data_IF_454042901716
#
_entry.id   IF_454042901716
#
_cell.length_a   1.000
_cell.length_b   1.000
_cell.length_c   1.000
_cell.angle_alpha   90.00
_cell.angle_beta   90.00
_cell.angle_gamma   90.00
#
_symmetry.space_group_name_H-M   'P 1'
#
loop_
_entity.id
_entity.type
_entity.pdbx_description
1 polymer ?
#
# COMPACT_ATOMS: atom_id res chain seq x y z
N UNK A 1 11.77 -30.24 0.23
CA UNK A 1 10.74 -29.30 0.69
C UNK A 1 10.94 -28.04 1.54
N UNK A 2 12.36 -27.76 1.99
CA UNK A 2 12.88 -26.99 3.52
C UNK A 2 13.76 -26.08 2.37
N UNK A 3 13.63 -25.77 1.23
CA UNK A 3 14.90 -24.88 0.70
C UNK A 3 14.17 -23.54 -0.19
N UNK A 4 12.71 -23.71 -0.24
CA UNK A 4 11.85 -22.71 -0.67
C UNK A 4 12.08 -21.58 0.27
N UNK A 5 12.27 -21.56 1.38
CA UNK A 5 12.00 -20.19 2.23
C UNK A 5 13.02 -19.43 2.46
N UNK A 6 14.08 -19.25 1.32
CA UNK A 6 15.12 -17.94 0.97
C UNK A 6 15.28 -17.69 -0.55
N UNK A 7 14.10 -16.52 -0.88
CA UNK A 7 14.78 -15.86 -1.69
C UNK A 7 13.48 -14.72 -1.74
N UNK A 8 13.12 -14.31 -0.75
CA UNK A 8 11.88 -12.83 -0.88
C UNK A 8 12.65 -11.64 -0.45
N UNK A 9 13.81 -11.16 -1.69
CA UNK A 9 14.76 -10.13 -1.93
C UNK A 9 14.26 -9.30 -2.42
N UNK A 10 13.33 -7.99 -2.19
CA UNK A 10 13.34 -7.51 -3.03
C UNK A 10 11.60 -7.02 -3.51
N UNK A 11 10.84 -6.52 -2.24
CA UNK A 11 9.82 -5.41 -1.81
C UNK A 11 8.32 -5.36 -2.17
N UNK A 12 8.08 -6.40 -2.93
CA UNK A 12 6.57 -6.29 -4.02
C UNK A 12 5.46 -7.06 -3.28
N UNK A 13 5.73 -8.14 -1.91
CA UNK A 13 4.60 -8.80 -1.05
C UNK A 13 4.76 -8.84 0.68
N UNK A 14 3.41 -8.15 0.75
CA UNK A 14 3.46 -7.91 2.22
C UNK A 14 3.05 -9.43 2.60
N UNK A 15 4.29 -10.24 3.75
CA UNK A 15 4.02 -11.17 4.32
C UNK A 15 2.95 -11.56 4.79
N UNK A 16 1.81 -10.67 4.97
CA UNK A 16 0.50 -11.48 5.30
C UNK A 16 -1.09 -11.58 4.13
N UNK A 17 -0.16 -11.60 3.05
CA UNK A 17 -0.96 -12.22 2.12
C UNK A 17 -1.15 -13.40 1.68
N UNK A 18 0.17 -14.39 1.99
CA UNK A 18 0.51 -15.56 1.96
C UNK A 18 0.05 -16.48 2.82
N UNK A 19 -0.33 -16.15 3.94
CA UNK A 19 -0.35 -16.86 5.26
C UNK A 19 -2.05 -17.60 5.86
N UNK A 20 -3.23 -16.79 4.50
CA UNK A 20 -4.48 -16.80 4.56
C UNK A 20 -4.85 -17.49 3.08
N UNK A 21 -4.41 -18.16 2.53
CA UNK A 21 -4.50 -18.63 0.98
C UNK A 21 -4.81 -20.10 0.83
N UNK A 22 -5.08 -21.34 0.46
CA UNK A 22 -5.28 -22.06 0.75
C UNK A 22 -4.05 -23.22 -0.52
N UNK A 23 -3.61 -24.32 0.85
CA UNK A 23 -2.74 -25.44 0.18
C UNK A 23 -2.82 -25.70 -1.29
N UNK A 24 -4.12 -25.67 -1.60
CA UNK A 24 -4.61 -26.94 -2.97
C UNK A 24 -5.18 -26.31 -3.97
N UNK A 25 -4.46 -24.72 -4.56
CA UNK A 25 -4.52 -24.90 -5.99
C UNK A 25 -3.56 -25.49 -6.83
N UNK A 26 -3.86 -26.54 -7.49
CA UNK A 26 -3.26 -27.23 -8.08
C UNK A 26 -3.43 -26.80 -9.51
N UNK A 27 -4.55 -25.94 -9.88
CA UNK A 27 -4.96 -25.50 -11.31
C UNK A 27 -3.52 -24.41 -11.41
N UNK A 28 -3.29 -23.68 -10.76
CA UNK A 28 -1.71 -22.51 -11.28
C UNK A 28 -0.50 -23.70 -11.61
N UNK A 29 -0.50 -24.81 -10.75
CA UNK A 29 0.89 -25.71 -11.08
C UNK A 29 0.79 -26.52 -12.55
N UNK A 30 -0.73 -26.83 -12.80
CA UNK A 30 -1.05 -26.99 -14.10
C UNK A 30 -0.65 -26.47 -15.65
N UNK A 31 -0.54 -25.41 -15.23
CA UNK A 31 -0.61 -23.59 -16.03
C UNK A 31 1.03 -23.47 -16.27
N UNK A 32 1.46 -23.37 -15.40
CA UNK A 32 3.26 -23.15 -15.20
C UNK A 32 3.96 -24.12 -15.74
N UNK A 33 4.24 -24.34 -17.01
CA UNK A 33 5.06 -25.80 -17.61
C UNK A 33 6.78 -25.93 -16.48
N UNK A 34 6.52 -26.13 -15.45
CA UNK A 34 8.05 -25.89 -14.88
C UNK A 34 8.96 -24.20 -14.76
N UNK A 35 8.73 -23.47 -15.46
CA UNK A 35 8.87 -22.23 -15.33
C UNK A 35 8.36 -21.06 -14.42
N UNK A 36 9.29 -21.28 -13.37
CA UNK A 36 8.69 -20.04 -12.34
C UNK A 36 8.12 -19.19 -12.63
N UNK A 37 9.01 -18.13 -13.04
CA UNK A 37 8.61 -16.59 -13.73
C UNK A 37 6.74 -17.49 -14.26
N UNK A 38 6.62 -18.05 -15.28
CA UNK A 38 4.67 -18.24 -15.57
C UNK A 38 4.09 -18.57 -14.10
N UNK A 39 4.39 -19.32 -13.55
CA UNK A 39 3.89 -19.27 -12.00
C UNK A 39 3.45 -18.32 -11.15
N UNK A 40 4.68 -17.36 -10.97
CA UNK A 40 4.23 -16.06 -10.24
C UNK A 40 3.53 -15.10 -11.50
N UNK A 41 3.72 -15.26 -12.34
CA UNK A 41 2.87 -14.41 -13.28
C UNK A 41 1.53 -14.82 -12.97
N UNK A 42 1.10 -15.81 -13.01
CA UNK A 42 0.25 -16.80 -13.17
C UNK A 42 -0.81 -16.35 -12.03
N UNK A 43 -0.15 -16.56 -11.05
CA UNK A 43 -0.53 -16.16 -9.68
C UNK A 43 -1.33 -14.78 -9.37
N UNK A 44 -0.03 -13.43 -9.50
CA UNK A 44 -0.40 -12.83 -9.38
C UNK A 44 -1.49 -12.34 -10.21
N UNK A 45 -2.01 -12.63 -12.09
CA UNK A 45 -2.98 -12.29 -12.32
C UNK A 45 -4.16 -13.12 -11.93
N UNK A 46 -3.97 -13.92 -11.37
CA UNK A 46 -5.39 -14.79 -10.69
C UNK A 46 -5.79 -14.07 -9.66
N UNK A 47 -4.79 -13.97 -8.23
CA UNK A 47 -5.34 -12.93 -7.26
C UNK A 47 -5.19 -11.33 -7.18
N UNK A 48 -4.59 -11.12 -8.24
CA UNK A 48 -4.46 -9.66 -8.24
C UNK A 48 -4.98 -9.33 -9.61
N UNK A 49 -6.00 -9.50 -10.48
CA UNK A 49 -6.19 -9.30 -11.92
C UNK A 49 -6.92 -7.45 -12.09
N UNK A 50 -5.53 -7.45 -13.20
CA UNK A 50 -5.96 -5.97 -13.85
C UNK A 50 -6.65 -4.56 -12.78
N UNK A 51 -8.31 -5.37 -13.28
CA UNK A 51 -9.13 -4.28 -12.59
C UNK A 51 -9.21 -4.16 -11.38
N UNK A 52 -8.98 -5.17 -10.52
CA UNK A 52 -8.41 -5.10 -8.84
C UNK A 52 -8.18 -4.03 -8.54
N UNK A 53 -6.19 -4.23 -8.95
CA UNK A 53 -5.23 -3.49 -8.98
C UNK A 53 -5.94 -1.63 -9.72
N UNK A 54 -6.46 -1.46 -10.57
CA UNK A 54 -6.35 -0.14 -11.19
C UNK A 54 -7.67 0.58 -10.31
N UNK A 55 -8.92 -1.11 -9.41
CA UNK A 55 -10.03 -0.48 -8.26
C UNK A 55 -9.21 0.21 -7.19
N UNK A 56 -8.02 -0.54 -6.81
CA UNK A 56 -7.02 -0.10 -5.63
C UNK A 56 -6.17 1.18 -5.83
N UNK A 57 -5.74 1.68 -7.22
CA UNK A 57 -5.00 2.55 -7.06
C UNK A 57 -6.21 3.78 -7.36
N UNK A 58 -7.30 3.38 -7.60
CA UNK A 58 -8.99 4.66 -7.52
C UNK A 58 -8.91 5.01 -6.56
N UNK A 59 -9.12 4.04 -5.73
CA UNK A 59 -9.01 4.29 -3.93
C UNK A 59 -8.50 5.19 -3.60
N UNK A 60 -6.81 4.54 -3.84
CA UNK A 60 -6.06 5.92 -3.43
C UNK A 60 -5.48 6.78 -4.07
N UNK A 61 -5.93 7.25 -4.77
CA UNK A 61 -5.64 8.47 -5.78
C UNK A 61 -7.09 9.40 -5.16
N UNK A 62 -8.18 9.16 -5.28
CA UNK A 62 -9.23 9.54 -4.45
C UNK A 62 -9.73 9.48 -2.63
N UNK A 63 -9.05 9.03 -2.80
CA UNK A 63 -9.00 9.15 -0.82
C UNK A 63 -9.56 10.78 -0.43
N UNK A 64 -10.08 10.46 0.38
CA UNK A 64 -10.85 11.43 1.23
C UNK A 64 -10.79 11.47 2.79
N UNK A 65 -10.68 12.17 3.12
CA UNK A 65 -10.53 11.99 5.11
C UNK A 65 -12.53 12.06 5.32
N UNK A 66 -13.00 11.57 6.30
CA UNK A 66 -13.97 11.10 6.27
C UNK A 66 -15.05 11.66 7.29
N UNK A 67 -15.67 12.54 7.26
CA UNK A 67 -16.41 13.78 8.37
C UNK A 67 -16.21 13.31 10.14
N UNK A 68 -16.67 11.74 10.77
CA UNK A 68 -16.33 10.82 11.97
C UNK A 68 -14.85 10.61 11.69
N UNK A 69 -14.18 10.46 11.32
CA UNK A 69 -12.80 9.66 11.23
C UNK A 69 -11.33 11.33 11.36
N UNK A 70 -10.52 10.27 12.41
CA UNK A 70 -9.62 11.13 13.15
C UNK A 70 -8.13 10.97 11.89
N UNK A 71 -7.69 12.32 12.14
CA UNK A 71 -6.43 12.26 10.80
C UNK A 71 -5.34 10.78 11.31
N UNK A 72 -4.98 10.29 12.44
CA UNK A 72 -4.62 8.83 12.54
C UNK A 72 -5.22 7.87 12.10
N UNK A 73 -6.61 7.36 12.29
CA UNK A 73 -7.72 6.47 11.24
C UNK A 73 -7.32 6.70 10.08
N UNK A 74 -7.32 7.91 9.69
CA UNK A 74 -6.99 7.90 7.96
C UNK A 74 -5.83 7.89 7.65
N UNK A 75 -4.95 8.10 7.96
CA UNK A 75 -3.53 7.98 7.81
C UNK A 75 -3.49 6.25 7.93
N UNK A 76 -3.98 5.79 9.16
CA UNK A 76 -3.80 3.96 8.81
C UNK A 76 -4.91 3.41 7.86
N UNK A 77 -5.68 3.36 7.43
CA UNK A 77 -6.72 3.22 6.17
C UNK A 77 -6.22 3.62 5.48
N UNK A 78 -5.40 4.76 4.97
CA UNK A 78 -4.59 4.96 3.57
C UNK A 78 -3.00 4.01 3.20
N UNK A 79 -2.38 3.58 4.57
CA UNK A 79 -2.05 2.59 4.38
C UNK A 79 -2.05 1.48 4.04
N UNK A 80 -3.45 0.96 4.62
CA UNK A 80 -4.10 -0.25 4.88
C UNK A 80 -4.12 -0.17 3.46
N UNK A 81 -4.72 0.31 2.60
CA UNK A 81 -5.13 0.51 0.86
C UNK A 81 -3.84 0.26 0.20
N UNK A 82 -2.91 1.30 0.56
CA UNK A 82 -1.37 0.88 0.07
C UNK A 82 -0.94 -0.90 0.14
N UNK A 83 -1.04 -1.29 1.31
CA UNK A 83 -1.06 -2.56 1.74
C UNK A 83 -1.94 -4.27 0.69
N UNK A 84 -2.75 -3.72 0.45
CA UNK A 84 -3.86 -4.25 0.16
C UNK A 84 -3.68 -5.12 -1.29
N UNK A 85 -2.53 -4.72 -2.23
CA UNK A 85 -2.44 -4.84 -3.38
C UNK A 85 -0.90 -5.42 -3.47
N UNK A 86 -0.42 -5.89 -4.79
CA UNK A 86 1.19 -6.06 -5.26
C UNK A 86 1.37 -4.01 -5.23
N UNK A 87 2.75 -3.90 -5.32
CA UNK A 87 2.82 -2.51 -5.89
C UNK A 87 2.18 -1.75 -6.59
N UNK A 88 1.36 -0.70 -6.17
CA UNK A 88 0.57 -0.13 -6.65
C UNK A 88 1.44 1.21 -8.00
N UNK A 89 2.32 0.97 -7.65
CA UNK A 89 3.22 2.01 -8.67
C UNK A 89 2.98 3.48 -8.50
N UNK A 90 2.64 3.85 -7.16
CA UNK A 90 2.39 4.87 -6.51
C UNK A 90 3.66 5.08 -5.72
N UNK A 91 4.67 6.25 -5.76
CA UNK A 91 5.13 6.27 -4.88
C UNK A 91 5.48 7.68 -4.03
N UNK A 92 6.38 7.57 -3.23
CA UNK A 92 6.42 8.15 -1.50
C UNK A 92 5.88 9.71 -1.64
N UNK A 93 6.21 10.22 -2.65
CA UNK A 93 5.43 11.79 -2.60
C UNK A 93 4.28 11.97 -3.40
N UNK A 94 3.79 11.39 -3.90
CA UNK A 94 2.47 10.68 -4.50
C UNK A 94 1.73 10.31 -3.94
N UNK A 95 1.98 9.27 -2.62
CA UNK A 95 1.25 9.10 -1.37
C UNK A 95 1.73 10.19 -0.50
N UNK A 96 2.52 10.91 -0.18
CA UNK A 96 2.31 12.02 0.68
C UNK A 96 1.38 13.33 0.70
N UNK A 97 1.58 13.61 -0.71
CA UNK A 97 0.77 14.98 -1.14
C UNK A 97 -0.67 14.18 -1.48
N UNK A 98 -1.48 13.36 -2.22
CA UNK A 98 -2.71 12.80 -1.72
C UNK A 98 -2.78 12.58 -0.70
N UNK A 99 -2.56 11.96 0.07
CA UNK A 99 -2.71 12.50 1.61
C UNK A 99 -3.25 13.80 2.27
N UNK A 100 -2.10 14.60 2.10
CA UNK A 100 -2.06 15.92 2.45
C UNK A 100 -3.34 16.53 1.66
N UNK A 101 -3.86 16.52 0.07
CA UNK A 101 -5.11 16.62 -0.30
C UNK A 101 -6.31 16.25 -0.03
N UNK A 102 -6.49 15.04 0.50
CA UNK A 102 -7.51 14.19 0.95
C UNK A 102 -8.05 14.98 2.76
N UNK A 103 -7.35 15.35 3.40
CA UNK A 103 -7.73 15.81 4.28
C UNK A 103 -7.97 17.08 4.75
N UNK A 104 -8.85 17.47 5.43
CA UNK A 104 -9.87 18.68 5.68
C UNK A 104 -8.77 20.08 6.02
N UNK A 105 -9.22 21.35 6.05
CA UNK A 105 -8.26 22.71 6.64
C UNK A 105 -7.80 22.31 8.00
N UNK A 106 -8.09 21.90 9.13
CA UNK A 106 -7.69 22.18 10.37
C UNK A 106 -7.11 21.13 10.32
N UNK A 107 -6.58 19.95 9.98
CA UNK A 107 -6.10 18.36 9.67
C UNK A 107 -4.80 18.87 9.23
N UNK A 108 -4.77 20.07 7.83
CA UNK A 108 -3.49 20.24 7.07
C UNK A 108 -2.95 21.56 8.35
N UNK A 109 -3.37 22.56 9.02
CA UNK A 109 -2.94 23.78 9.74
C UNK A 109 -2.41 22.34 10.72
N UNK A 110 -2.73 21.41 11.24
CA UNK A 110 -1.92 20.63 12.14
C UNK A 110 -0.71 20.29 11.66
N UNK A 111 -0.76 19.81 10.64
CA UNK A 111 0.39 19.19 9.80
C UNK A 111 1.43 19.88 9.70
N UNK A 112 1.18 20.83 8.73
CA UNK A 112 2.22 22.25 8.61
C UNK A 112 2.49 22.69 10.34
N UNK A 113 1.84 22.75 11.08
CA UNK A 113 2.49 23.15 12.28
C UNK A 113 3.75 22.12 12.90
N UNK A 114 3.26 20.96 12.56
CA UNK A 114 3.83 19.77 13.24
C UNK A 114 5.14 19.49 12.51
N UNK A 115 4.98 20.05 11.02
CA UNK A 115 6.26 20.09 9.85
C UNK A 115 7.22 21.29 10.52
N UNK A 116 6.66 22.46 11.21
CA UNK A 116 7.32 23.45 11.36
C UNK A 116 7.34 24.46 10.18
N UNK A 117 6.52 24.35 9.48
CA UNK A 117 6.83 25.04 8.22
C UNK A 117 5.04 24.05 7.23
N UNK A 118 5.68 24.44 5.76
CA UNK A 118 4.55 23.35 5.00
C UNK A 118 5.21 22.68 4.86
N UNK A 119 4.14 21.12 5.23
CA UNK A 119 3.93 20.17 5.00
C UNK A 119 4.55 19.29 3.61
N UNK A 120 4.43 19.74 2.73
CA UNK A 120 4.46 19.89 1.26
C UNK A 120 6.11 19.78 0.63
N UNK A 121 6.56 21.06 2.08
CA UNK A 121 7.71 21.22 1.77
C UNK A 121 9.36 20.18 2.10
N UNK A 122 8.88 19.16 2.81
CA UNK A 122 9.15 17.73 3.17
C UNK A 122 9.36 17.13 2.11
N UNK A 123 10.60 16.32 2.25
CA UNK A 123 10.88 15.21 0.92
C UNK A 123 9.55 14.18 1.62
N UNK A 124 9.74 13.51 0.51
CA UNK A 124 8.30 12.12 0.68
C UNK A 124 8.64 11.05 2.33
N UNK A 125 9.64 10.96 2.61
CA UNK A 125 10.49 9.85 3.55
C UNK A 125 10.08 10.95 4.92
N UNK A 126 11.01 11.99 5.26
CA UNK A 126 10.04 12.98 6.41
C UNK A 126 8.56 13.46 6.54
N UNK A 127 7.70 13.38 5.36
CA UNK A 127 6.57 13.61 5.66
C UNK A 127 5.88 12.22 5.86
N UNK A 128 6.37 11.42 5.26
CA UNK A 128 5.56 9.47 5.60
C UNK A 128 6.01 9.23 7.38
N UNK A 129 7.20 9.94 7.68
CA UNK A 129 7.68 9.75 9.13
C UNK A 129 6.96 10.13 10.09
N UNK A 130 6.52 11.88 9.59
CA UNK A 130 5.85 12.92 10.27
C UNK A 130 4.70 12.23 10.80
N UNK A 131 3.61 11.65 9.35
CA UNK A 131 2.36 11.26 9.42
C UNK A 131 2.46 9.74 10.47
N UNK A 132 3.92 9.10 10.30
CA UNK A 132 3.22 7.61 10.97
C UNK A 132 3.83 8.41 12.71
N UNK A 133 4.80 9.18 13.33
CA UNK A 133 4.36 9.84 14.49
C UNK A 133 3.12 10.14 14.87
N UNK A 134 2.33 11.19 13.71
CA UNK A 134 1.27 12.07 14.47
C UNK A 134 0.18 10.62 14.92
N UNK A 135 0.30 9.31 13.70
CA UNK A 135 -0.31 8.53 14.12
C UNK A 135 -0.41 7.40 15.75
N UNK A 136 0.81 7.60 15.92
CA UNK A 136 1.55 6.80 17.14
C UNK A 136 1.16 7.40 18.90
N UNK A 137 0.78 9.08 18.32
CA UNK A 137 0.56 9.90 19.71
C UNK A 137 -0.52 9.62 19.93
#
# INVERSE_FOLDING_TARGET
>A
MKKCLRIFIGGCFSHSLWEKKPKSDTRLHLKAKGKWSELVGNFCLHYFPLPKVHKLRKEVVNFLLKDEESLTEAWTRFQTLLKQGPDLGIDENMCAQTFYMAINKASRMHLDESARGSFLRLTAKEGIELLSQIAEN
#
